data_IF_351463239245
#
_entry.id   IF_351463239245
#
_cell.length_a   1.000
_cell.length_b   1.000
_cell.length_c   1.000
_cell.angle_alpha   90.00
_cell.angle_beta   90.00
_cell.angle_gamma   90.00
#
_symmetry.space_group_name_H-M   'P 1'
#
loop_
_entity.id
_entity.type
_entity.pdbx_description
1 polymer ?
#
# COMPACT_ATOMS: atom_id res chain seq x y z
N UNK A 1 12.88 -15.99 27.54
CA UNK A 1 12.87 -14.98 26.83
C UNK A 1 13.02 -13.65 27.36
N UNK A 2 13.50 -12.60 26.55
CA UNK A 2 13.74 -10.90 27.64
C UNK A 2 12.81 -10.56 28.32
N UNK A 3 12.91 -10.34 29.27
CA UNK A 3 11.65 -9.49 29.81
C UNK A 3 11.20 -8.00 28.67
N UNK A 4 10.04 -8.15 28.43
CA UNK A 4 9.95 -6.84 28.00
C UNK A 4 9.65 -5.60 28.78
N UNK A 5 9.99 -5.76 29.96
CA UNK A 5 9.45 -4.50 30.82
C UNK A 5 10.48 -3.74 30.61
N UNK A 6 12.13 -3.91 30.47
CA UNK A 6 13.05 -2.89 29.90
C UNK A 6 13.72 -2.91 28.38
N UNK A 7 13.06 -2.15 27.83
CA UNK A 7 13.79 -1.66 26.77
C UNK A 7 14.52 -1.49 26.41
N UNK A 8 15.17 -1.47 25.22
CA UNK A 8 16.56 -0.94 25.65
C UNK A 8 16.66 0.45 25.75
N UNK A 9 17.54 1.54 26.42
CA UNK A 9 17.23 2.62 26.02
C UNK A 9 17.37 3.65 24.44
N UNK A 10 16.80 4.48 24.31
CA UNK A 10 16.99 4.70 23.05
C UNK A 10 18.10 5.65 22.79
N UNK A 11 18.73 5.16 21.78
CA UNK A 11 19.98 6.13 21.41
C UNK A 11 19.61 7.24 20.82
N UNK A 12 20.60 7.83 20.41
CA UNK A 12 20.58 9.51 20.21
C UNK A 12 20.75 9.31 18.74
N UNK A 13 19.78 10.42 18.23
CA UNK A 13 19.04 10.20 16.89
C UNK A 13 17.86 9.22 16.54
N UNK A 14 17.86 8.02 17.52
CA UNK A 14 16.64 7.35 17.06
C UNK A 14 15.23 7.63 18.06
N UNK A 15 14.44 7.23 16.69
CA UNK A 15 13.20 7.36 16.91
C UNK A 15 12.70 6.06 17.17
N UNK A 16 12.09 5.38 18.76
CA UNK A 16 11.91 4.44 19.19
C UNK A 16 10.15 4.23 19.24
N UNK A 17 9.62 5.43 19.72
CA UNK A 17 8.60 5.33 19.82
C UNK A 17 7.46 4.63 19.12
N UNK A 18 6.22 4.28 19.45
CA UNK A 18 5.15 3.31 18.87
C UNK A 18 4.36 4.34 18.59
N UNK A 19 3.99 4.17 17.67
CA UNK A 19 2.79 5.34 16.80
C UNK A 19 1.43 4.36 16.27
N UNK A 20 0.21 4.60 17.20
CA UNK A 20 -1.35 3.73 16.01
C UNK A 20 -1.52 4.78 15.46
N UNK A 21 -2.35 3.97 14.17
CA UNK A 21 -2.83 5.00 12.90
C UNK A 21 -4.09 4.00 12.92
N UNK A 22 -5.50 5.30 13.51
CA UNK A 22 -6.69 4.70 13.15
C UNK A 22 -7.55 5.10 11.96
N UNK A 23 -7.49 4.05 11.00
CA UNK A 23 -7.79 4.25 9.62
C UNK A 23 -8.61 5.37 9.29
N UNK A 24 -10.01 5.42 10.32
CA UNK A 24 -11.22 6.25 10.16
C UNK A 24 -10.74 7.77 10.59
N UNK A 25 -9.24 8.22 10.77
CA UNK A 25 -8.91 9.44 10.73
C UNK A 25 -7.93 9.54 9.99
N UNK A 26 -7.67 9.07 9.13
CA UNK A 26 -6.06 8.86 8.65
C UNK A 26 -6.84 9.74 7.38
N UNK A 27 -5.86 10.55 6.70
CA UNK A 27 -6.12 10.84 5.46
C UNK A 27 -6.03 10.16 4.15
N UNK A 28 -6.74 11.27 2.96
CA UNK A 28 -7.10 10.23 2.02
C UNK A 28 -5.79 10.69 0.54
N UNK A 29 -4.98 9.73 -0.20
CA UNK A 29 -4.71 10.41 -1.38
C UNK A 29 -5.37 10.87 -2.28
N UNK A 30 -4.50 11.28 -3.06
CA UNK A 30 -5.19 11.50 -4.54
C UNK A 30 -6.15 10.50 -5.21
N UNK A 31 -6.16 9.58 -5.48
CA UNK A 31 -7.08 7.80 -6.10
C UNK A 31 -7.66 7.86 -5.22
N UNK A 32 -8.02 8.18 -3.76
CA UNK A 32 -8.71 7.43 -2.52
C UNK A 32 -8.38 6.83 -1.81
N UNK A 33 -6.79 6.41 -2.07
CA UNK A 33 -6.39 5.44 -0.98
C UNK A 33 -6.70 6.35 0.12
N UNK A 34 -6.47 5.16 1.55
CA UNK A 34 -6.66 6.00 2.64
C UNK A 34 -4.85 5.09 3.35
N UNK A 35 -4.17 6.54 3.65
CA UNK A 35 -2.82 6.54 4.36
C UNK A 35 -2.69 6.02 5.99
N UNK A 36 -2.32 5.05 5.95
CA UNK A 36 -1.62 4.65 7.19
C UNK A 36 -0.83 4.60 8.00
N UNK A 37 -0.25 3.67 8.87
CA UNK A 37 1.26 3.92 9.51
C UNK A 37 2.63 4.10 8.23
N UNK A 38 2.73 5.03 8.54
CA UNK A 38 4.05 5.62 7.52
C UNK A 38 5.65 5.02 8.38
N UNK A 39 6.61 4.27 7.99
CA UNK A 39 7.79 4.49 8.51
C UNK A 39 8.90 5.06 8.16
N UNK A 40 9.95 5.10 8.36
CA UNK A 40 11.15 5.73 7.37
C UNK A 40 11.22 4.96 6.09
N UNK A 41 11.18 3.80 5.98
CA UNK A 41 11.50 2.90 4.90
C UNK A 41 10.15 2.16 4.10
N UNK A 42 8.93 2.31 5.10
CA UNK A 42 8.22 1.54 4.52
C UNK A 42 6.88 2.21 4.89
N UNK A 43 5.79 2.27 4.28
CA UNK A 43 4.40 3.04 4.50
C UNK A 43 3.13 1.84 3.90
N UNK A 44 1.92 1.73 4.85
CA UNK A 44 1.23 1.11 4.54
C UNK A 44 -0.15 1.92 4.08
N UNK A 45 -0.98 1.55 3.19
CA UNK A 45 -2.16 2.00 2.22
C UNK A 45 -2.99 1.18 2.51
N UNK A 46 -4.22 1.90 2.42
CA UNK A 46 -5.59 0.74 1.89
C UNK A 46 -6.48 1.20 1.32
N UNK A 47 -6.94 0.59 0.21
CA UNK A 47 -7.77 0.60 -0.89
C UNK A 47 -9.26 -0.50 -0.36
N UNK A 48 -10.24 0.50 -0.19
CA UNK A 48 -11.62 0.28 0.62
C UNK A 48 -12.49 0.34 -0.20
N UNK A 49 -13.35 -0.62 -0.73
CA UNK A 49 -14.61 -0.81 -1.38
C UNK A 49 -14.75 -0.42 -3.01
N UNK A 50 -13.43 -0.38 -3.40
CA UNK A 50 -13.05 0.60 -4.78
C UNK A 50 -14.09 -0.29 -6.02
N UNK A 51 -14.66 0.66 -6.22
CA UNK A 51 -15.67 -0.38 -7.44
C UNK A 51 -15.29 -0.38 -8.76
N UNK A 52 -15.93 -1.76 -9.41
CA UNK A 52 -15.55 -1.66 -10.60
C UNK A 52 -15.09 -0.63 -11.70
N UNK A 53 -14.10 -1.15 -12.50
CA UNK A 53 -14.29 -0.12 -13.54
C UNK A 53 -14.14 -0.33 -15.05
N UNK A 54 -14.14 0.27 -16.16
CA UNK A 54 -13.74 -0.55 -17.52
C UNK A 54 -12.09 -0.77 -17.63
N UNK A 55 -11.35 -0.78 -16.91
CA UNK A 55 -10.02 -0.95 -17.51
C UNK A 55 -9.76 0.23 -18.30
N UNK A 56 -10.00 1.56 -17.73
CA UNK A 56 -9.61 2.90 -18.57
C UNK A 56 -8.54 3.34 -18.35
N UNK A 57 -8.14 3.41 -17.08
CA UNK A 57 -7.32 3.74 -16.15
C UNK A 57 -6.24 4.00 -17.15
N UNK A 58 -5.24 4.74 -17.15
CA UNK A 58 -3.92 4.81 -17.70
C UNK A 58 -2.76 4.01 -17.04
N UNK A 59 -1.78 3.86 -17.48
CA UNK A 59 -1.21 2.76 -16.60
C UNK A 59 0.12 4.18 -16.30
N UNK A 60 0.80 3.60 -14.48
CA UNK A 60 1.31 4.57 -14.48
C UNK A 60 2.82 3.57 -13.82
N UNK A 61 3.92 4.95 -13.62
CA UNK A 61 5.08 4.24 -13.02
C UNK A 61 5.28 4.59 -11.77
N UNK A 62 5.67 4.37 -10.65
CA UNK A 62 6.34 4.95 -9.46
C UNK A 62 7.18 4.31 -9.25
N UNK A 63 8.35 5.49 -8.29
CA UNK A 63 9.74 5.31 -8.02
C UNK A 63 9.56 4.71 -6.57
N UNK A 64 8.77 3.53 -6.00
CA UNK A 64 8.47 2.97 -5.26
C UNK A 64 7.92 1.40 -5.36
N UNK A 65 8.45 0.59 -4.31
CA UNK A 65 8.33 -1.27 -4.62
C UNK A 65 6.42 -0.58 -3.82
N UNK A 66 5.91 -1.71 -4.51
CA UNK A 66 4.61 -2.21 -4.30
C UNK A 66 3.92 -3.52 -4.01
N UNK A 67 4.21 -3.93 -2.14
CA UNK A 67 3.35 -5.38 -1.83
C UNK A 67 2.31 -5.20 -1.70
N UNK A 68 0.75 -6.43 -1.78
CA UNK A 68 -0.23 -6.17 -1.38
C UNK A 68 -1.05 -7.34 -1.08
N UNK A 69 -2.27 -7.25 -0.73
CA UNK A 69 -3.21 -8.29 0.32
C UNK A 69 -4.28 -8.18 -0.32
N UNK A 70 -5.22 -9.21 -1.05
CA UNK A 70 -6.38 -8.68 -1.12
C UNK A 70 -7.55 -9.05 0.26
N UNK A 71 -7.81 -8.69 0.94
CA UNK A 71 -8.79 -8.36 1.83
C UNK A 71 -10.38 -9.21 1.10
N UNK A 72 -10.86 -8.31 0.00
CA UNK A 72 -12.10 -9.38 -0.51
C UNK A 72 -12.14 -8.45 -1.86
N UNK A 73 -13.20 -8.76 -2.89
CA UNK A 73 -13.63 -8.73 -4.01
C UNK A 73 -12.02 -8.90 -4.90
N UNK A 74 -12.30 -8.45 -6.81
CA UNK A 74 -11.04 -9.18 -7.35
C UNK A 74 -11.42 -8.08 -8.05
N UNK A 75 -9.37 -8.30 -8.61
CA UNK A 75 -9.20 -7.22 -9.48
C UNK A 75 -8.23 -7.77 -10.41
N UNK A 76 -8.06 -6.92 -11.84
CA UNK A 76 -7.02 -7.58 -12.51
C UNK A 76 -5.78 -7.24 -12.61
N UNK A 77 -4.42 -6.92 -12.10
CA UNK A 77 -3.10 -5.74 -12.19
C UNK A 77 -2.58 -6.49 -13.68
N UNK A 78 -2.23 -5.07 -14.17
CA UNK A 78 -1.74 -5.18 -15.42
C UNK A 78 0.03 -4.86 -15.00
N UNK A 79 0.46 -5.38 -15.45
CA UNK A 79 2.04 -4.98 -15.00
C UNK A 79 3.05 -5.55 -16.20
N UNK A 80 3.37 -4.47 -16.74
CA UNK A 80 4.75 -4.43 -18.05
C UNK A 80 4.24 -5.85 -19.05
N UNK A 81 2.91 -5.57 -19.63
CA UNK A 81 2.24 -6.34 -20.81
C UNK A 81 1.86 -7.79 -20.03
N UNK A 82 2.26 -8.24 -18.55
CA UNK A 82 1.57 -8.87 -18.13
C UNK A 82 0.01 -8.75 -17.12
N UNK A 83 -0.75 -9.95 -17.51
CA UNK A 83 -2.37 -10.19 -16.40
C UNK A 83 -2.48 -10.85 -15.46
N UNK A 84 -2.88 -10.53 -14.65
CA UNK A 84 -3.31 -11.56 -13.76
C UNK A 84 -4.32 -10.97 -12.71
N UNK A 85 -5.27 -11.42 -12.11
CA UNK A 85 -6.64 -11.94 -11.29
C UNK A 85 -5.73 -11.87 -9.97
N UNK A 86 -6.37 -11.00 -9.20
CA UNK A 86 -6.01 -10.91 -7.70
C UNK A 86 -7.69 -11.18 -7.32
N UNK A 87 -7.48 -12.34 -6.49
CA UNK A 87 -8.76 -13.01 -5.51
C UNK A 87 -7.98 -12.99 -3.81
N UNK A 88 -9.71 -12.92 -3.24
CA UNK A 88 -9.00 -12.28 -1.86
C UNK A 88 -8.38 -13.74 -1.20
N UNK A 89 -7.60 -13.33 -0.49
CA UNK A 89 -5.95 -13.94 0.00
C UNK A 89 -4.79 -14.18 -0.80
N UNK A 90 -5.06 -13.45 -2.00
CA UNK A 90 -3.42 -13.42 -2.75
C UNK A 90 -2.46 -11.92 -2.59
N UNK A 91 -1.75 -12.58 -2.82
CA UNK A 91 -0.85 -11.17 -2.40
C UNK A 91 0.27 -11.12 -3.58
N UNK A 92 0.50 -9.91 -4.20
CA UNK A 92 1.76 -9.76 -5.19
C UNK A 92 2.45 -8.47 -4.73
N UNK A 93 3.27 -8.46 -5.75
CA UNK A 93 4.53 -7.00 -6.19
C UNK A 93 3.96 -6.71 -7.58
N UNK A 94 4.41 -5.07 -7.42
CA UNK A 94 4.52 -4.63 -8.14
C UNK A 94 6.12 -3.75 -7.76
N UNK A 95 7.14 -4.39 -8.76
CA UNK A 95 8.11 -3.39 -8.33
C UNK A 95 8.43 -2.22 -9.06
N UNK A 96 9.39 -1.35 -8.19
CA UNK A 96 9.76 0.00 -8.30
C UNK A 96 9.59 0.40 -9.99
N UNK A 97 9.19 1.04 -10.32
CA UNK A 97 9.45 1.89 -12.02
C UNK A 97 8.55 0.81 -12.99
N UNK A 98 8.18 -0.44 -12.41
CA UNK A 98 7.01 -1.43 -13.25
C UNK A 98 5.80 -0.65 -13.87
N UNK A 99 5.55 -0.24 -15.15
CA UNK A 99 4.28 0.66 -15.60
C UNK A 99 2.90 -0.76 -15.41
N UNK A 100 2.06 -0.04 -14.78
CA UNK A 100 1.22 -1.24 -13.98
C UNK A 100 -0.51 0.04 -13.62
N UNK A 101 -1.45 -0.74 -13.77
CA UNK A 101 -2.26 -0.62 -13.64
C UNK A 101 -3.36 -1.25 -13.27
N UNK A 102 -4.58 -1.31 -12.55
CA UNK A 102 -5.48 -2.49 -12.06
C UNK A 102 -7.01 -1.85 -12.96
N UNK A 103 -7.51 -2.97 -13.22
CA UNK A 103 -8.91 -2.96 -13.37
C UNK A 103 -9.55 -3.61 -12.15
N UNK A 104 -11.15 -3.02 -11.57
CA UNK A 104 -11.27 -3.49 -10.51
C UNK A 104 -13.41 -4.31 -11.16
N UNK A 105 -12.72 -5.32 -10.54
CA UNK A 105 -13.94 -6.52 -11.22
C UNK A 105 -15.29 -6.49 -10.39
N UNK A 106 -14.75 -6.56 -9.28
CA UNK A 106 -15.74 -6.76 -8.16
C UNK A 106 -15.30 -5.79 -7.01
N UNK A 107 -16.30 -5.57 -6.21
CA UNK A 107 -16.09 -4.39 -4.81
C UNK A 107 -14.84 -4.63 -4.15
N UNK A 108 -13.64 -4.07 -4.44
CA UNK A 108 -12.20 -4.37 -3.92
C UNK A 108 -11.96 -4.05 -3.22
N UNK A 109 -10.99 -4.64 -2.12
CA UNK A 109 -10.56 -3.88 -0.68
C UNK A 109 -9.30 -4.84 -0.58
N UNK A 110 -8.33 -4.11 -0.35
CA UNK A 110 -6.62 -4.30 -0.37
C UNK A 110 -5.83 -3.38 0.73
N UNK A 111 -5.15 -3.90 1.18
CA UNK A 111 -4.15 -3.55 2.09
C UNK A 111 -2.38 -3.25 1.26
N UNK A 112 -1.81 -2.31 1.02
CA UNK A 112 -0.39 -2.33 0.32
C UNK A 112 0.37 -1.63 1.30
N UNK A 113 1.64 -1.77 1.07
CA UNK A 113 3.02 -1.53 1.85
C UNK A 113 3.87 -1.19 0.78
N UNK A 114 4.35 -0.29 0.71
CA UNK A 114 5.32 0.79 -0.30
C UNK A 114 6.77 1.11 0.50
N UNK A 115 7.65 1.08 -0.39
CA UNK A 115 9.21 1.57 -0.29
C UNK A 115 9.53 1.75 -1.42
N UNK A 116 10.52 3.12 -1.24
CA UNK A 116 9.94 4.36 -0.20
C UNK A 116 8.49 4.74 0.68
N UNK A 117 8.29 5.15 0.91
CA UNK A 117 6.75 5.57 1.95
C UNK A 117 5.76 6.30 0.33
N UNK A 118 5.05 5.84 -0.31
CA UNK A 118 4.44 6.95 -1.61
C UNK A 118 4.08 7.90 -0.91
N UNK A 119 3.13 7.95 0.30
CA UNK A 119 3.10 9.32 0.55
C UNK A 119 3.73 10.25 1.13
N UNK A 120 5.03 10.19 1.16
CA UNK A 120 5.60 11.57 1.04
C UNK A 120 6.75 11.75 -0.03
N UNK A 121 6.85 13.21 0.19
CA UNK A 121 7.66 13.68 -1.52
C UNK A 121 6.92 13.64 -2.82
N UNK A 122 5.64 14.17 -2.77
CA UNK A 122 4.99 13.47 -3.84
C UNK A 122 5.08 12.33 -4.91
N UNK A 123 4.98 11.49 -3.79
CA UNK A 123 5.48 9.91 -4.43
C UNK A 123 4.37 9.45 -5.15
N UNK A 124 3.67 9.53 -4.97
CA UNK A 124 1.90 9.04 -5.38
C UNK A 124 0.77 10.11 -6.37
N UNK A 125 1.77 11.04 -6.66
CA UNK A 125 0.79 12.38 -7.16
C UNK A 125 1.33 11.91 -9.13
#
# INVERSE_FOLDING_TARGET
MKDAKDPPPAREGRDTSVHKIDSRHSPHGRDGQTYLASGKSVAMRLWKDEQPNDGDKPASRRDYETVGYVISGRAELHVEGQKVVLNPGDSWVVPAGAEHTYKVLESFTAVEATSPPAQVHGRDE
#
